data_IF_233598909649
#
_entry.id   IF_233598909649
#
_cell.length_a   1.000
_cell.length_b   1.000
_cell.length_c   1.000
_cell.angle_alpha   90.00
_cell.angle_beta   90.00
_cell.angle_gamma   90.00
#
_symmetry.space_group_name_H-M   'P 1'
#
loop_
_entity.id
_entity.type
_entity.pdbx_description
1 polymer ?
#
# COMPACT_ATOMS: atom_id res chain seq x y z
N UNK A 1 -13.17 7.39 38.68
CA UNK A 1 -11.87 7.55 37.68
C UNK A 1 -12.98 7.35 36.48
N UNK A 2 -13.24 8.51 35.70
CA UNK A 2 -13.63 7.98 34.23
C UNK A 2 -12.96 7.59 33.35
N UNK A 3 -13.30 6.28 32.62
CA UNK A 3 -12.81 5.57 31.84
C UNK A 3 -13.33 6.62 30.36
N UNK A 4 -12.18 7.48 30.19
CA UNK A 4 -12.06 8.02 28.58
C UNK A 4 -12.07 6.62 27.90
N UNK A 5 -13.38 6.66 26.98
CA UNK A 5 -12.78 5.67 25.69
C UNK A 5 -11.92 6.31 24.98
N UNK A 6 -10.95 5.65 24.74
CA UNK A 6 -10.19 6.35 24.45
C UNK A 6 -10.29 5.81 22.35
N UNK A 7 -11.01 7.21 21.68
CA UNK A 7 -11.45 6.86 20.25
C UNK A 7 -10.68 6.95 19.40
N UNK A 8 -10.45 5.45 19.06
CA UNK A 8 -9.50 4.92 17.48
C UNK A 8 -10.27 5.27 16.57
N UNK A 9 -9.30 6.28 15.67
CA UNK A 9 -9.70 5.98 14.61
C UNK A 9 -9.97 4.73 13.54
N UNK A 10 -10.77 4.48 12.69
CA UNK A 10 -11.40 3.77 12.02
C UNK A 10 -10.04 3.42 10.73
N UNK A 11 -9.58 4.51 10.12
CA UNK A 11 -8.48 3.87 9.53
C UNK A 11 -7.59 4.67 9.37
N UNK A 12 -6.12 4.36 9.41
CA UNK A 12 -4.73 4.77 9.46
C UNK A 12 -4.51 5.02 8.43
N UNK A 13 -3.37 6.10 7.98
CA UNK A 13 -2.17 5.90 6.95
C UNK A 13 -1.07 5.78 7.60
N UNK A 14 -0.28 4.71 6.65
CA UNK A 14 1.29 4.40 7.22
C UNK A 14 1.98 4.47 6.16
N UNK A 15 3.00 5.36 5.91
CA UNK A 15 3.96 5.91 5.18
C UNK A 15 5.94 5.00 5.89
N UNK A 16 6.03 3.84 5.02
CA UNK A 16 7.14 3.50 5.01
C UNK A 16 8.03 4.04 4.86
N UNK A 17 8.44 5.22 5.63
CA UNK A 17 9.37 6.13 5.51
C UNK A 17 11.07 6.08 6.51
N UNK A 18 11.97 6.56 6.58
CA UNK A 18 13.10 6.14 7.45
C UNK A 18 14.00 4.92 7.32
N UNK A 19 13.51 4.11 6.54
CA UNK A 19 14.06 2.93 6.74
C UNK A 19 15.92 3.28 6.65
N UNK A 20 15.94 4.07 5.70
CA UNK A 20 17.48 4.00 4.87
C UNK A 20 18.22 4.99 6.38
N UNK A 21 17.64 6.04 7.04
CA UNK A 21 18.50 6.40 8.14
C UNK A 21 18.84 5.99 9.17
N UNK A 22 17.21 4.79 9.18
CA UNK A 22 17.48 4.30 10.32
C UNK A 22 18.83 2.84 10.24
N UNK A 23 19.23 2.34 9.53
CA UNK A 23 20.11 1.63 8.80
C UNK A 23 21.48 2.15 8.92
N UNK A 24 21.65 3.44 8.56
CA UNK A 24 22.85 4.14 8.09
C UNK A 24 23.04 4.40 10.21
N UNK A 25 22.03 4.67 11.03
CA UNK A 25 22.22 5.31 12.45
C UNK A 25 22.69 3.97 12.91
N UNK A 26 22.41 2.52 12.55
CA UNK A 26 22.73 1.25 13.08
C UNK A 26 24.07 0.17 12.39
N UNK A 27 24.65 1.99 11.75
CA UNK A 27 25.77 1.22 11.48
C UNK A 27 25.55 0.44 10.16
N UNK A 28 24.20 0.09 9.62
CA UNK A 28 23.91 -1.04 8.69
C UNK A 28 23.96 -1.10 7.34
N UNK A 29 24.07 -1.71 6.09
CA UNK A 29 23.89 -1.18 4.70
C UNK A 29 22.28 -1.07 4.85
N UNK A 30 22.08 0.21 4.11
CA UNK A 30 20.59 0.83 3.82
C UNK A 30 19.82 -0.29 3.15
N UNK A 31 20.08 -1.28 2.84
CA UNK A 31 19.14 -2.17 2.04
C UNK A 31 18.77 -3.03 3.46
N UNK A 32 19.42 -3.35 4.24
CA UNK A 32 18.54 -4.05 5.61
C UNK A 32 17.79 -3.58 6.18
N UNK A 33 17.68 -1.97 5.83
CA UNK A 33 16.61 -1.36 6.84
C UNK A 33 15.05 -1.61 6.35
N UNK A 34 15.43 -1.61 4.85
CA UNK A 34 13.79 -2.27 4.09
C UNK A 34 13.56 -3.45 4.64
N UNK A 35 14.46 -4.35 5.08
CA UNK A 35 14.13 -5.96 5.60
C UNK A 35 13.45 -5.75 7.13
N UNK A 36 14.07 -4.89 8.16
CA UNK A 36 13.67 -4.34 9.34
C UNK A 36 12.61 -3.88 9.50
N UNK A 37 12.15 -2.33 8.04
CA UNK A 37 10.85 -2.01 8.22
C UNK A 37 9.44 -3.14 7.58
N UNK A 38 10.03 -4.38 6.82
CA UNK A 38 9.02 -5.01 6.41
C UNK A 38 8.58 -5.96 7.33
N UNK A 39 9.63 -6.09 8.34
CA UNK A 39 9.27 -7.06 9.74
C UNK A 39 8.71 -6.46 10.17
N UNK A 40 8.58 -5.08 10.69
CA UNK A 40 7.94 -4.23 11.77
C UNK A 40 6.34 -4.26 11.64
N UNK A 41 6.27 -4.18 9.69
CA UNK A 41 4.83 -4.33 9.40
C UNK A 41 4.09 -5.40 9.65
N UNK A 42 4.29 -6.27 10.41
CA UNK A 42 3.61 -7.58 10.96
C UNK A 42 3.23 -6.92 12.36
N UNK A 43 3.76 -6.30 12.92
CA UNK A 43 4.02 -5.87 14.65
C UNK A 43 2.37 -4.71 14.10
N UNK A 44 3.00 -3.72 13.66
CA UNK A 44 1.73 -3.16 13.30
C UNK A 44 0.59 -3.08 12.97
N UNK A 45 0.07 -4.40 11.70
CA UNK A 45 -0.88 -4.65 11.55
C UNK A 45 -1.54 -5.21 12.79
N UNK A 46 -0.77 -6.40 13.60
CA UNK A 46 -1.12 -6.40 14.64
C UNK A 46 -1.76 -5.37 16.04
N UNK A 47 -1.24 -4.78 15.98
CA UNK A 47 -1.41 -3.67 17.24
C UNK A 47 -2.50 -2.41 16.41
N UNK A 48 -2.33 -2.47 15.07
CA UNK A 48 -3.73 -2.00 14.40
C UNK A 48 -5.38 -2.27 14.80
N UNK A 49 -5.01 -3.91 14.47
CA UNK A 49 -6.31 -4.75 15.07
C UNK A 49 -6.81 -4.52 15.98
N UNK A 50 -5.47 -4.99 17.21
CA UNK A 50 -5.83 -4.70 18.63
C UNK A 50 -6.34 -3.33 18.96
N UNK A 51 -5.70 -2.59 18.46
CA UNK A 51 -6.45 -0.98 18.72
C UNK A 51 -8.05 -0.92 18.13
N UNK A 52 -8.54 -1.82 17.17
CA UNK A 52 -9.50 -1.80 16.59
C UNK A 52 -9.87 -0.94 15.10
N UNK A 53 -8.77 -0.78 14.44
CA UNK A 53 -8.43 0.23 13.28
C UNK A 53 -9.05 -0.78 12.64
N UNK A 54 -9.70 -1.07 11.72
CA UNK A 54 -10.68 -1.40 10.38
C UNK A 54 -10.04 -1.16 9.09
N UNK A 55 -9.26 0.11 8.62
CA UNK A 55 -8.66 -0.10 7.73
C UNK A 55 -7.39 0.47 7.67
N UNK A 56 -6.42 -0.12 7.38
CA UNK A 56 -4.75 0.40 7.22
C UNK A 56 -4.41 0.76 5.67
N UNK A 57 -3.88 1.42 5.04
CA UNK A 57 -3.28 2.35 3.88
C UNK A 57 -1.86 2.08 4.25
N UNK A 58 -1.09 1.33 3.52
CA UNK A 58 -0.08 0.93 3.91
C UNK A 58 0.92 1.37 2.19
N UNK A 59 1.81 2.85 2.97
CA UNK A 59 2.40 3.60 1.45
C UNK A 59 3.94 2.87 1.20
N UNK A 60 3.95 1.96 0.49
CA UNK A 60 4.90 1.07 0.54
C UNK A 60 6.08 1.40 -0.99
N UNK A 61 5.36 1.65 -2.09
CA UNK A 61 6.40 2.08 -2.97
C UNK A 61 5.52 3.04 -3.52
N UNK A 62 6.18 4.65 -3.71
CA UNK A 62 6.15 5.40 -4.89
C UNK A 62 6.22 5.65 -5.70
N UNK A 63 5.82 6.18 -6.81
CA UNK A 63 5.78 6.67 -8.28
C UNK A 63 7.41 6.74 -8.12
N UNK A 64 7.83 8.19 -7.42
CA UNK A 64 9.09 8.01 -6.95
C UNK A 64 10.55 7.39 -6.98
N UNK A 65 9.96 6.44 -6.06
CA UNK A 65 10.62 5.51 -6.06
C UNK A 65 11.26 4.66 -7.04
N UNK A 66 10.50 4.46 -8.51
CA UNK A 66 11.22 4.16 -9.36
C UNK A 66 12.70 5.09 -9.98
N UNK A 67 13.14 5.92 -9.36
CA UNK A 67 13.98 7.16 -9.91
C UNK A 67 15.20 6.81 -9.13
N UNK A 68 14.59 5.56 -7.89
CA UNK A 68 15.91 5.39 -6.95
C UNK A 68 17.10 3.74 -7.81
N UNK A 69 18.44 3.77 -7.49
CA UNK A 69 19.56 3.09 -8.32
C UNK A 69 18.87 1.93 -8.28
N UNK A 70 19.31 1.30 -9.72
CA UNK A 70 18.82 -0.42 -10.19
C UNK A 70 18.43 -1.46 -9.35
N UNK A 71 19.72 -1.60 -8.56
CA UNK A 71 19.94 -2.05 -7.35
C UNK A 71 18.74 -1.93 -6.30
N UNK A 72 18.64 -0.81 -5.74
CA UNK A 72 17.67 -1.17 -4.62
C UNK A 72 16.68 -1.28 -4.96
N UNK A 73 15.68 -1.09 -6.66
CA UNK A 73 14.98 -0.85 -7.13
C UNK A 73 14.53 -2.65 -6.97
N UNK A 74 15.57 -3.39 -7.28
CA UNK A 74 15.74 -4.72 -7.58
C UNK A 74 15.75 -5.52 -6.05
N UNK A 75 16.12 -4.91 -5.29
CA UNK A 75 15.84 -5.53 -3.95
C UNK A 75 14.55 -5.46 -3.48
N UNK A 76 13.64 -4.04 -3.81
CA UNK A 76 12.81 -4.05 -3.02
C UNK A 76 11.88 -4.70 -3.48
N UNK A 77 12.08 -5.18 -5.08
CA UNK A 77 11.15 -6.38 -6.01
C UNK A 77 10.69 -7.16 -5.25
N UNK A 78 12.65 -7.89 -4.78
CA UNK A 78 12.53 -8.92 -4.16
C UNK A 78 11.93 -9.03 -2.77
N UNK A 79 12.03 -8.24 -1.59
CA UNK A 79 11.11 -8.27 -0.92
C UNK A 79 9.58 -8.09 -1.28
N UNK A 80 9.06 -7.88 -2.17
CA UNK A 80 7.84 -7.39 -2.17
C UNK A 80 6.93 -9.06 -2.75
N UNK A 81 8.25 -10.17 -3.41
CA UNK A 81 7.65 -11.03 -4.36
C UNK A 81 8.20 -12.12 -2.89
N UNK A 82 9.00 -11.50 -2.06
CA UNK A 82 9.09 -12.98 -0.50
C UNK A 82 7.60 -12.27 0.33
N UNK A 83 7.58 -11.18 0.25
CA UNK A 83 6.54 -11.42 1.30
C UNK A 83 4.67 -11.11 0.74
N UNK A 84 5.12 -10.76 -0.48
CA UNK A 84 3.42 -11.54 -1.44
C UNK A 84 3.31 -12.90 -1.77
N UNK A 85 4.42 -13.62 -1.61
CA UNK A 85 4.40 -15.19 -1.96
C UNK A 85 4.93 -15.94 -0.69
N UNK A 86 6.04 -16.42 -0.52
CA UNK A 86 6.39 -16.77 0.60
C UNK A 86 6.08 -17.10 1.96
N UNK A 87 5.98 -15.93 2.66
CA UNK A 87 5.42 -14.84 3.77
C UNK A 87 4.19 -14.66 3.61
N UNK A 88 3.50 -14.66 2.56
CA UNK A 88 1.87 -14.76 2.11
C UNK A 88 0.88 -14.53 4.25
N UNK A 89 1.32 -15.90 4.49
CA UNK A 89 0.37 -17.09 5.42
C UNK A 89 0.93 -15.73 6.40
N UNK A 90 1.99 -15.21 6.96
CA UNK A 90 2.30 -14.32 8.15
C UNK A 90 1.40 -12.97 7.64
N UNK A 91 1.19 -12.60 6.55
CA UNK A 91 0.21 -11.41 6.27
C UNK A 91 -0.77 -11.62 6.67
N UNK A 92 -1.26 -13.46 6.19
CA UNK A 92 -2.66 -13.31 6.46
C UNK A 92 -3.03 -13.79 7.76
N UNK A 93 -2.37 -14.23 8.92
CA UNK A 93 -2.55 -14.43 10.38
C UNK A 93 -3.82 -13.25 11.28
N UNK A 94 -3.48 -11.76 10.28
CA UNK A 94 -4.24 -10.69 10.99
C UNK A 94 -5.55 -10.50 10.33
N UNK A 95 -5.37 -11.76 9.70
CA UNK A 95 -6.87 -11.62 8.54
C UNK A 95 -7.20 -10.60 8.22
N UNK A 96 -6.68 -9.41 7.61
CA UNK A 96 -6.96 -8.65 6.86
C UNK A 96 -7.49 -8.65 5.12
N UNK A 97 -8.61 -8.19 4.78
CA UNK A 97 -8.44 -8.51 3.43
C UNK A 97 -7.66 -7.43 2.57
N UNK A 98 -6.93 -7.81 1.61
CA UNK A 98 -5.42 -7.36 1.17
C UNK A 98 -6.31 -6.64 -0.42
N UNK A 99 -5.89 -5.66 -0.69
CA UNK A 99 -5.76 -4.90 -1.52
C UNK A 99 -4.68 -4.14 -2.21
N UNK A 100 -4.30 -4.13 -3.17
CA UNK A 100 -3.34 -3.68 -3.98
C UNK A 100 -3.56 -2.37 -4.84
N UNK A 101 -2.87 -0.88 -4.52
CA UNK A 101 -3.44 0.09 -4.90
C UNK A 101 -2.33 0.74 -5.85
N UNK A 102 -2.15 1.32 -7.09
CA UNK A 102 -1.76 1.72 -7.65
C UNK A 102 -1.45 1.63 -9.45
N UNK A 103 -0.33 1.50 -9.67
CA UNK A 103 0.28 1.52 -11.21
C UNK A 103 0.91 -0.02 -11.33
N UNK A 104 -0.08 -1.04 -10.76
CA UNK A 104 0.35 -2.58 -10.63
C UNK A 104 0.84 -2.91 -11.88
N UNK A 105 0.39 -2.33 -13.25
CA UNK A 105 1.22 -2.86 -14.29
C UNK A 105 2.84 -2.54 -14.58
N UNK A 106 3.03 -2.04 -14.00
CA UNK A 106 4.64 -1.37 -13.71
C UNK A 106 5.69 -2.62 -13.34
N UNK A 107 4.92 -3.73 -12.31
CA UNK A 107 5.64 -4.58 -11.79
C UNK A 107 5.66 -5.92 -12.66
N UNK A 108 6.69 -6.61 -12.50
CA UNK A 108 6.37 -7.98 -13.02
C UNK A 108 5.91 -9.25 -13.41
N UNK A 109 5.26 -10.17 -13.97
CA UNK A 109 4.29 -10.90 -13.95
C UNK A 109 4.33 -11.61 -12.78
N UNK A 110 5.91 -11.86 -12.61
CA UNK A 110 5.43 -12.82 -11.08
C UNK A 110 5.12 -12.64 -10.07
N UNK A 111 5.41 -10.80 -10.13
CA UNK A 111 4.88 -10.23 -8.70
C UNK A 111 2.92 -9.78 -8.91
N UNK A 112 2.84 -9.37 -9.80
CA UNK A 112 1.43 -9.15 -10.15
C UNK A 112 0.43 -10.57 -10.02
N UNK A 113 1.39 -11.51 -10.51
CA UNK A 113 1.08 -13.10 -10.06
C UNK A 113 0.17 -13.24 -8.72
N UNK A 114 1.32 -12.82 -7.55
CA UNK A 114 1.58 -13.23 -6.54
C UNK A 114 0.41 -11.84 -5.62
N UNK A 115 0.38 -10.68 -5.72
CA UNK A 115 -0.78 -9.66 -5.38
C UNK A 115 -2.25 -10.48 -5.90
N UNK A 116 -2.29 -10.87 -7.10
CA UNK A 116 -3.86 -11.40 -7.44
C UNK A 116 -4.14 -12.64 -6.40
N UNK A 117 -2.90 -13.73 -6.69
CA UNK A 117 -3.35 -14.29 -5.76
C UNK A 117 -3.29 -13.78 -4.08
N UNK A 118 -2.67 -13.32 -3.34
CA UNK A 118 -2.68 -12.59 -1.98
C UNK A 118 -4.38 -11.97 -1.79
N UNK A 119 -4.81 -11.31 -2.97
CA UNK A 119 -5.75 -10.46 -2.66
C UNK A 119 -6.87 -11.86 -3.20
N UNK A 120 -6.78 -12.57 -3.78
CA UNK A 120 -8.01 -13.76 -4.02
C UNK A 120 -7.80 -14.12 -2.60
N UNK A 121 -6.84 -15.02 -2.36
CA UNK A 121 -6.97 -15.39 -0.50
C UNK A 121 -7.78 -15.39 0.45
N UNK A 122 -7.52 -14.11 0.12
CA UNK A 122 -7.94 -13.13 1.70
C UNK A 122 -9.13 -12.37 1.49
N UNK A 123 -9.78 -12.51 0.35
CA UNK A 123 -11.19 -11.84 -0.39
C UNK A 123 -11.88 -12.00 0.69
N UNK A 124 -12.39 -13.07 1.46
CA UNK A 124 -13.39 -13.86 2.33
C UNK A 124 -12.69 -13.07 3.98
N UNK A 125 -11.37 -12.29 3.89
CA UNK A 125 -11.30 -11.93 5.58
C UNK A 125 -12.03 -10.52 5.70
N UNK A 126 -12.41 -10.95 7.15
CA UNK A 126 -13.17 -10.06 8.18
C UNK A 126 -12.57 -9.12 8.84
N UNK A 127 -11.27 -9.54 8.92
CA UNK A 127 -10.29 -8.92 10.62
C UNK A 127 -10.17 -7.49 10.05
N UNK A 128 -10.03 -6.64 8.92
CA UNK A 128 -10.11 -5.41 8.21
C UNK A 128 -9.68 -5.62 7.52
N UNK A 129 -9.19 -4.03 7.02
CA UNK A 129 -8.93 -3.97 5.41
C UNK A 129 -7.55 -3.31 5.29
N UNK A 130 -6.91 -4.06 4.29
CA UNK A 130 -4.97 -3.84 3.86
C UNK A 130 -4.78 -3.56 2.53
N UNK A 131 -4.69 -2.17 2.62
CA UNK A 131 -4.78 -1.61 1.34
C UNK A 131 -2.96 -0.82 0.99
N UNK A 132 -2.55 -2.10 0.30
CA UNK A 132 -0.92 -1.67 0.05
C UNK A 132 -0.72 -0.70 -1.13
N UNK A 133 -0.23 0.46 -1.19
CA UNK A 133 -0.05 1.24 -2.39
C UNK A 133 1.49 1.14 -2.43
N UNK A 134 1.65 0.34 -3.80
CA UNK A 134 2.76 0.36 -4.72
C UNK A 134 2.76 0.50 -6.10
N UNK A 135 3.75 1.51 -6.51
CA UNK A 135 4.11 2.84 -7.50
C UNK A 135 2.42 3.43 -7.60
N UNK A 136 2.26 3.67 -6.01
CA UNK A 136 0.94 5.13 -6.24
C UNK A 136 1.77 6.18 -6.11
N UNK A 137 1.00 7.66 -6.21
CA UNK A 137 1.16 8.44 -6.32
C UNK A 137 0.06 9.42 -6.50
N UNK A 138 -0.21 10.64 -5.37
CA UNK A 138 -1.86 11.36 -5.88
C UNK A 138 -1.48 11.83 -7.22
N UNK A 139 -0.19 12.51 -7.42
CA UNK A 139 -0.42 13.36 -8.72
C UNK A 139 -0.67 12.35 -9.85
N UNK A 140 0.05 11.38 -9.83
CA UNK A 140 -0.04 10.03 -10.53
C UNK A 140 -2.06 9.91 -11.22
N UNK A 141 -2.24 9.50 -9.67
CA UNK A 141 -3.94 8.97 -9.86
C UNK A 141 -4.29 10.28 -10.85
N UNK A 142 -4.14 11.88 -10.29
CA UNK A 142 -4.45 12.65 -10.96
C UNK A 142 -4.87 12.77 -12.42
N UNK A 143 -3.47 12.67 -12.42
CA UNK A 143 -3.07 13.00 -14.26
C UNK A 143 -4.21 11.35 -14.80
N UNK A 144 -4.38 10.51 -14.01
CA UNK A 144 -4.94 9.18 -15.01
C UNK A 144 -6.19 9.16 -14.82
N UNK A 145 -6.67 10.03 -14.00
CA UNK A 145 -8.35 9.94 -13.70
C UNK A 145 -8.73 11.05 -15.19
N UNK A 146 -7.86 12.25 -14.79
CA UNK A 146 -8.38 13.30 -15.99
C UNK A 146 -8.46 12.38 -17.13
N UNK A 147 -7.41 11.77 -17.67
CA UNK A 147 -7.39 11.16 -18.83
C UNK A 147 -8.48 10.06 -19.26
N UNK A 148 -8.60 9.64 -17.88
CA UNK A 148 -10.20 8.84 -18.25
C UNK A 148 -11.37 9.03 -18.04
N UNK A 149 -11.21 10.05 -17.50
CA UNK A 149 -12.79 11.06 -17.75
C UNK A 149 -12.53 11.84 -19.17
N UNK A 150 -11.36 12.19 -19.84
CA UNK A 150 -11.48 12.55 -21.25
C UNK A 150 -11.50 11.58 -22.07
N UNK A 151 -11.56 10.44 -22.06
CA UNK A 151 -11.93 9.38 -23.18
C UNK A 151 -13.50 8.71 -23.24
N UNK A 152 -14.03 9.04 -21.46
CA UNK A 152 -15.40 8.04 -21.60
C UNK A 152 -16.74 9.45 -21.30
N UNK A 153 -16.09 10.60 -21.17
CA UNK A 153 -17.07 11.50 -21.45
C UNK A 153 -17.02 13.13 -22.46
N UNK A 154 -17.91 13.35 -23.01
CA UNK A 154 -18.24 14.60 -23.76
C UNK A 154 -16.99 15.82 -23.15
N UNK A 155 -16.74 16.93 -23.89
CA UNK A 155 -16.64 17.89 -23.72
C UNK A 155 -18.00 18.63 -22.63
N UNK A 156 -19.07 18.80 -23.11
CA UNK A 156 -20.25 18.84 -22.35
C UNK A 156 -20.39 18.45 -21.25
N UNK A 157 -20.37 17.06 -20.67
CA UNK A 157 -20.66 16.57 -19.59
C UNK A 157 -18.84 16.37 -19.08
N UNK A 158 -17.65 16.78 -19.39
CA UNK A 158 -16.37 17.53 -18.56
C UNK A 158 -16.78 18.93 -17.89
N UNK A 159 -17.36 19.86 -18.76
CA UNK A 159 -17.79 20.98 -17.96
C UNK A 159 -18.43 21.28 -16.69
N UNK A 160 -19.72 19.61 -17.19
CA UNK A 160 -20.48 19.79 -15.81
C UNK A 160 -19.87 18.77 -14.83
N UNK A 161 -18.92 18.58 -14.86
CA UNK A 161 -17.92 17.58 -13.74
C UNK A 161 -18.10 18.15 -12.49
N UNK A 162 -18.56 17.36 -11.62
CA UNK A 162 -18.72 17.61 -10.03
C UNK A 162 -17.25 16.75 -9.35
N UNK A 163 -16.92 17.78 -8.02
CA UNK A 163 -16.01 16.54 -7.74
C UNK A 163 -16.38 15.95 -6.73
N UNK A 164 -17.71 15.07 -6.65
CA UNK A 164 -18.38 13.89 -6.18
C UNK A 164 -18.12 13.26 -7.43
N UNK A 165 -18.19 13.43 -8.47
CA UNK A 165 -18.19 12.48 -10.30
C UNK A 165 -16.91 12.25 -10.39
N UNK A 166 -16.32 12.89 -10.03
CA UNK A 166 -14.46 13.32 -9.78
C UNK A 166 -14.12 12.03 -9.01
N UNK A 167 -14.60 12.15 -7.77
CA UNK A 167 -14.23 11.28 -6.97
C UNK A 167 -14.79 9.70 -7.29
N UNK A 168 -15.34 9.64 -7.99
CA UNK A 168 -15.85 8.20 -8.56
C UNK A 168 -14.99 7.33 -9.67
N UNK A 169 -14.09 8.59 -9.98
CA UNK A 169 -12.63 7.75 -10.68
C UNK A 169 -11.60 7.89 -10.33
N UNK A 170 -11.15 8.15 -9.01
CA UNK A 170 -10.33 7.97 -8.11
C UNK A 170 -10.39 6.43 -7.47
#
# INVERSE_FOLDING_TARGET
MENKKTICPKSIGIIMDGNRRWARQQGLPTMKGHEFGYKKIKEVLRWARELGVSTVYLYAFSTENWNRTKKEVAYLMKIFLQAFGQDAKELMKEKYRVKFVGQIERFSPALRLAMKKLEKVTEKFTGGNLAICLSYGGRAEIIETIKKIAREKTDKEIKDLTEEEFSKYL
#
